data_IF_999576312395
#
_entry.id   IF_999576312395
#
_cell.length_a   1.000
_cell.length_b   1.000
_cell.length_c   1.000
_cell.angle_alpha   90.00
_cell.angle_beta   90.00
_cell.angle_gamma   90.00
#
_symmetry.space_group_name_H-M   'P 1'
#
loop_
_entity.id
_entity.type
_entity.pdbx_description
1 polymer ?
#
# COMPACT_ATOMS: atom_id res chain seq x y z
N UNK A 1 -54.10 28.16 31.91
CA UNK A 1 -53.31 29.26 31.39
C UNK A 1 -52.16 28.10 32.32
N UNK A 2 -52.47 27.26 33.53
CA UNK A 2 -51.12 26.29 33.59
C UNK A 2 -50.38 25.19 32.72
N UNK A 3 -51.58 24.67 32.32
CA UNK A 3 -51.18 23.23 31.40
C UNK A 3 -50.39 23.36 30.02
N UNK A 4 -50.39 25.12 29.51
CA UNK A 4 -49.88 25.10 28.18
C UNK A 4 -48.04 25.42 28.70
N UNK A 5 -47.93 25.79 30.03
CA UNK A 5 -46.56 26.21 30.12
C UNK A 5 -45.99 25.11 30.86
N UNK A 6 -46.57 24.22 31.24
CA UNK A 6 -45.67 22.99 31.84
C UNK A 6 -45.41 22.16 30.74
N UNK A 7 -46.39 22.09 29.36
CA UNK A 7 -45.97 21.25 28.17
C UNK A 7 -44.75 21.87 27.87
N UNK A 8 -44.75 23.54 27.62
CA UNK A 8 -43.28 23.74 27.04
C UNK A 8 -41.87 23.68 27.38
N UNK A 9 -42.27 24.06 29.00
CA UNK A 9 -41.19 23.83 29.74
C UNK A 9 -40.36 22.16 29.74
N UNK A 10 -41.73 21.14 30.18
CA UNK A 10 -41.27 19.59 30.02
C UNK A 10 -40.55 19.48 28.27
N UNK A 11 -41.23 20.25 26.67
CA UNK A 11 -40.88 19.89 26.00
C UNK A 11 -38.99 20.77 25.94
N UNK A 12 -38.74 21.39 26.04
CA UNK A 12 -37.51 22.31 26.07
C UNK A 12 -36.64 21.61 26.96
N UNK A 13 -36.86 21.10 28.12
CA UNK A 13 -36.44 20.35 28.94
C UNK A 13 -35.95 18.60 28.04
N UNK A 14 -36.89 18.46 27.23
CA UNK A 14 -36.46 17.06 26.41
C UNK A 14 -35.46 17.40 25.48
N UNK A 15 -36.00 18.76 24.89
CA UNK A 15 -34.89 18.87 23.50
C UNK A 15 -33.21 19.32 24.09
N UNK A 16 -33.37 19.90 25.63
CA UNK A 16 -32.02 19.92 25.84
C UNK A 16 -31.66 18.55 26.25
N UNK A 17 -32.53 17.80 26.77
CA UNK A 17 -31.05 16.19 26.64
C UNK A 17 -31.07 15.58 25.61
N UNK A 18 -31.77 15.87 24.43
CA UNK A 18 -31.53 15.26 23.34
C UNK A 18 -29.86 16.09 22.49
N UNK A 19 -29.78 17.42 23.04
CA UNK A 19 -28.55 17.82 22.55
C UNK A 19 -27.44 17.48 23.80
N UNK A 20 -27.64 16.74 24.48
CA UNK A 20 -26.04 16.71 25.55
C UNK A 20 -25.96 14.85 25.02
N UNK A 21 -26.64 14.47 24.46
CA UNK A 21 -26.08 12.61 24.18
C UNK A 21 -25.23 12.82 23.04
N UNK A 22 -24.89 13.57 22.09
CA UNK A 22 -24.51 13.42 21.27
C UNK A 22 -22.89 13.60 21.72
N UNK A 23 -22.27 12.15 22.20
CA UNK A 23 -21.19 11.34 22.65
C UNK A 23 -20.67 11.63 20.54
N UNK A 24 -19.92 12.31 20.41
CA UNK A 24 -19.40 12.39 18.97
C UNK A 24 -17.91 11.53 19.49
N UNK A 25 -18.01 10.00 18.82
CA UNK A 25 -17.90 8.72 19.21
C UNK A 25 -16.83 8.94 17.40
N UNK A 26 -15.98 10.18 18.06
CA UNK A 26 -14.51 10.03 16.70
C UNK A 26 -14.24 8.45 17.00
N UNK A 27 -14.57 7.91 16.13
CA UNK A 27 -13.69 6.53 15.63
C UNK A 27 -12.23 6.74 16.00
N UNK A 28 -12.01 6.59 17.67
CA UNK A 28 -10.77 6.54 17.67
C UNK A 28 -9.36 5.56 16.84
N UNK A 29 -9.38 6.04 15.93
CA UNK A 29 -8.25 4.67 15.25
C UNK A 29 -7.01 4.30 16.09
N UNK A 30 -7.27 3.67 16.94
CA UNK A 30 -6.18 3.03 17.71
C UNK A 30 -5.09 2.42 16.98
N UNK A 31 -3.71 2.80 17.22
CA UNK A 31 -2.56 1.81 16.31
C UNK A 31 -2.68 0.54 17.23
N UNK A 32 -3.06 -0.54 16.47
CA UNK A 32 -3.46 -1.66 16.83
C UNK A 32 -2.27 -2.29 16.46
N UNK A 33 -1.54 -3.17 17.14
CA UNK A 33 0.17 -3.51 17.06
C UNK A 33 -0.23 -5.11 16.07
N UNK A 34 -1.04 -5.84 16.52
CA UNK A 34 -1.49 -7.06 15.77
C UNK A 34 -2.82 -7.52 15.97
N UNK A 35 -2.91 -8.37 15.62
CA UNK A 35 -4.17 -9.02 15.84
C UNK A 35 -5.22 -8.94 14.64
N UNK A 36 -5.30 -8.04 13.76
CA UNK A 36 -5.91 -7.44 12.49
C UNK A 36 -5.66 -7.59 11.24
N UNK A 37 -6.77 -7.75 10.35
CA UNK A 37 -6.66 -8.63 9.44
C UNK A 37 -5.03 -7.34 7.90
N UNK A 38 -5.52 -8.32 6.70
CA UNK A 38 -5.34 -7.70 5.49
C UNK A 38 -6.28 -7.86 4.73
N UNK A 39 -6.07 -6.45 4.04
CA UNK A 39 -7.36 -6.14 2.88
C UNK A 39 -6.74 -5.91 1.81
N UNK A 40 -6.90 -6.68 0.85
CA UNK A 40 -6.46 -6.82 -0.65
C UNK A 40 -6.85 -5.58 -1.08
N UNK A 41 -6.30 -4.87 -2.11
CA UNK A 41 -7.05 -3.42 -2.70
C UNK A 41 -7.07 -3.60 -4.20
N UNK A 42 -7.78 -3.15 -4.76
CA UNK A 42 -7.10 -2.29 -6.39
C UNK A 42 -7.39 -0.88 -6.38
N UNK A 43 -6.10 -1.02 -6.99
CA UNK A 43 -5.46 0.62 -7.20
C UNK A 43 -5.90 1.31 -8.18
N UNK A 44 -6.27 0.59 -9.21
CA UNK A 44 -6.72 1.25 -10.54
C UNK A 44 -6.16 0.58 -12.09
N UNK A 45 -6.39 1.02 -12.93
CA UNK A 45 -5.97 0.53 -14.53
C UNK A 45 -5.55 1.65 -15.28
N UNK A 46 -4.47 0.91 -16.11
CA UNK A 46 -4.02 1.91 -17.26
C UNK A 46 -4.09 1.01 -18.93
N UNK A 47 -4.53 1.59 -20.08
CA UNK A 47 -3.96 1.23 -21.01
C UNK A 47 -2.68 0.75 -21.32
N UNK A 48 -2.26 -0.18 -22.08
CA UNK A 48 -1.00 -0.75 -22.50
C UNK A 48 -1.11 -0.16 -24.22
N UNK A 49 0.24 0.07 -24.65
CA UNK A 49 0.23 -0.03 -26.18
C UNK A 49 -0.52 -0.81 -27.15
N UNK A 50 -0.24 -2.16 -27.19
CA UNK A 50 -1.26 -2.90 -27.59
C UNK A 50 -2.86 -3.32 -27.54
N UNK A 51 -2.97 -2.65 -26.67
CA UNK A 51 -5.14 -2.08 -26.86
C UNK A 51 -4.90 -3.28 -25.13
N UNK A 52 -4.30 -3.90 -24.79
CA UNK A 52 -4.43 -4.50 -23.45
C UNK A 52 -4.57 -3.78 -22.67
N UNK A 53 -4.84 -3.65 -21.30
CA UNK A 53 -5.16 -3.52 -19.98
C UNK A 53 -4.24 -3.54 -18.82
N UNK A 54 -3.20 -3.07 -17.85
CA UNK A 54 -3.41 -3.20 -16.88
C UNK A 54 -3.67 -2.55 -15.54
N UNK A 55 -4.07 -3.52 -14.48
CA UNK A 55 -4.41 -4.00 -13.36
C UNK A 55 -3.63 -3.73 -12.12
N UNK A 56 -3.65 -2.55 -11.54
CA UNK A 56 -2.84 -2.82 -10.25
C UNK A 56 -3.19 -2.87 -8.74
N UNK A 57 -2.61 -4.00 -8.09
CA UNK A 57 -2.77 -4.01 -6.86
C UNK A 57 -2.01 -3.53 -5.79
N UNK A 58 -2.73 -3.50 -4.16
CA UNK A 58 -2.01 -3.18 -3.68
C UNK A 58 -2.41 -4.08 -2.24
N UNK A 59 -2.23 -3.87 -0.77
CA UNK A 59 -2.96 -4.18 0.17
C UNK A 59 -2.70 -3.11 1.41
N UNK A 60 -3.41 -3.41 2.25
CA UNK A 60 -3.72 -2.92 3.84
C UNK A 60 -3.74 -3.59 4.71
N UNK A 61 -2.44 -4.11 5.53
CA UNK A 61 -1.94 -4.83 6.73
C UNK A 61 -2.58 -3.63 7.83
N UNK A 62 -3.69 -4.17 8.26
CA UNK A 62 -4.36 -2.99 9.57
C UNK A 62 -3.33 -3.05 10.84
N UNK A 63 -2.09 -4.30 10.84
CA UNK A 63 -1.47 -4.22 12.14
C UNK A 63 -0.31 -3.22 11.78
N UNK A 64 0.07 -2.61 12.83
CA UNK A 64 1.69 -1.83 12.89
C UNK A 64 3.05 -2.32 13.28
N UNK A 65 2.60 -3.67 13.11
CA UNK A 65 4.33 -5.03 13.56
C UNK A 65 3.87 -6.49 13.65
N UNK A 66 2.67 -6.54 13.38
CA UNK A 66 2.42 -7.95 12.69
C UNK A 66 2.08 -8.22 11.26
N UNK A 67 3.22 -8.99 10.90
CA UNK A 67 3.59 -9.46 9.65
C UNK A 67 3.10 -10.92 9.46
N UNK A 68 2.34 -10.96 8.38
CA UNK A 68 0.78 -12.10 7.95
C UNK A 68 1.97 -13.26 6.62
N UNK A 69 1.65 -14.72 6.69
CA UNK A 69 1.98 -15.59 5.43
C UNK A 69 0.81 -15.88 5.45
N UNK A 70 0.54 -15.82 3.86
CA UNK A 70 -0.64 -16.75 3.50
C UNK A 70 -0.44 -17.08 1.98
N UNK A 71 -0.01 -18.30 1.87
CA UNK A 71 0.23 -19.17 0.46
C UNK A 71 -0.37 -18.86 -0.35
N UNK A 72 -0.59 -18.79 -2.00
CA UNK A 72 -1.44 -19.20 -2.73
C UNK A 72 -2.35 -20.11 -2.19
N UNK A 73 -3.49 -19.82 -2.47
CA UNK A 73 -4.11 -21.25 -2.44
C UNK A 73 -5.53 -20.90 -1.85
N UNK A 74 -6.73 -21.63 -1.28
CA UNK A 74 -8.35 -20.90 -1.31
C UNK A 74 -8.26 -19.88 -0.43
N UNK A 75 -7.22 -19.34 0.41
CA UNK A 75 -7.25 -18.55 1.88
C UNK A 75 -6.58 -16.92 0.43
N UNK A 76 -5.91 -17.37 -0.50
CA UNK A 76 -5.30 -15.91 -1.17
C UNK A 76 -5.11 -16.54 -3.24
N UNK A 77 -5.73 -16.15 -3.38
CA UNK A 77 -5.98 -16.86 -4.71
C UNK A 77 -7.14 -15.26 -5.34
N UNK A 78 -6.93 -15.41 -6.88
CA UNK A 78 -7.27 -15.04 -8.07
C UNK A 78 -8.51 -15.51 -8.59
N UNK A 79 -9.46 -14.81 -9.04
CA UNK A 79 -10.72 -15.30 -9.87
C UNK A 79 -10.46 -14.22 -11.35
N UNK A 80 -10.86 -14.57 -12.39
CA UNK A 80 -11.93 -13.70 -13.16
C UNK A 80 -13.25 -14.41 -13.56
N UNK A 81 -13.94 -13.55 -13.20
CA UNK A 81 -15.61 -13.79 -13.16
C UNK A 81 -16.38 -12.26 -14.06
N UNK A 82 -17.52 -12.60 -14.57
CA UNK A 82 -18.46 -11.72 -14.88
C UNK A 82 -18.85 -10.61 -13.86
N UNK A 83 -19.09 -9.49 -14.39
CA UNK A 83 -19.46 -8.30 -13.40
C UNK A 83 -20.38 -8.88 -12.33
N UNK A 84 -19.94 -8.21 -10.77
CA UNK A 84 -20.41 -8.29 -9.39
C UNK A 84 -20.73 -10.17 -8.94
N UNK A 85 -20.07 -10.96 -9.82
CA UNK A 85 -20.81 -12.59 -9.61
C UNK A 85 -20.17 -13.03 -8.72
N UNK A 86 -18.79 -12.04 -7.68
CA UNK A 86 -18.53 -12.71 -6.01
C UNK A 86 -18.91 -11.53 -5.10
N UNK A 87 -20.06 -10.59 -5.51
CA UNK A 87 -20.22 -9.58 -4.67
C UNK A 87 -20.84 -10.28 -3.46
N UNK A 88 -21.51 -11.42 -3.43
CA UNK A 88 -21.83 -12.39 -2.03
C UNK A 88 -20.42 -12.42 -1.51
N UNK A 89 -19.83 -12.60 -0.42
CA UNK A 89 -18.75 -12.80 0.16
C UNK A 89 -18.98 -14.67 0.74
N UNK A 90 -19.99 -15.24 0.32
CA UNK A 90 -20.25 -16.76 0.76
C UNK A 90 -19.90 -17.39 -0.57
N UNK A 91 -19.88 -16.72 -1.72
CA UNK A 91 -19.55 -17.35 -2.73
C UNK A 91 -18.29 -17.44 -3.19
N UNK A 92 -16.99 -18.79 -3.27
CA UNK A 92 -16.16 -18.51 -3.97
C UNK A 92 -16.10 -19.84 -4.88
N UNK A 93 -14.74 -18.95 -5.54
CA UNK A 93 -14.58 -19.33 -7.12
C UNK A 93 -13.12 -19.44 -7.30
N UNK A 94 -12.59 -20.17 -6.29
CA UNK A 94 -11.00 -20.71 -6.53
C UNK A 94 -11.11 -22.04 -7.49
N UNK A 95 -10.17 -21.62 -8.33
CA UNK A 95 -9.90 -22.38 -9.18
C UNK A 95 -8.34 -22.42 -9.29
N UNK A 96 -7.68 -23.62 -8.96
CA UNK A 96 -6.05 -23.75 -8.85
C UNK A 96 -5.18 -23.27 -10.13
N UNK A 97 -5.65 -23.30 -11.44
CA UNK A 97 -5.06 -23.46 -12.30
C UNK A 97 -5.05 -21.89 -12.47
N UNK A 98 -5.77 -20.98 -12.15
CA UNK A 98 -5.40 -19.54 -12.03
C UNK A 98 -5.27 -18.72 -11.16
N UNK A 99 -5.59 -19.55 -10.01
CA UNK A 99 -5.12 -18.60 -8.58
C UNK A 99 -4.15 -17.47 -8.40
N UNK A 100 -2.63 -18.30 -9.10
CA UNK A 100 -1.62 -17.82 -8.86
C UNK A 100 -1.19 -16.71 -10.18
N UNK A 101 -1.37 -14.70 -9.98
CA UNK A 101 -1.25 -13.61 -10.60
C UNK A 101 0.09 -13.17 -10.36
N UNK A 102 0.40 -13.52 -9.46
CA UNK A 102 1.95 -12.94 -8.99
C UNK A 102 1.62 -12.46 -7.56
N UNK A 103 0.86 -11.99 -6.93
CA UNK A 103 0.63 -11.90 -6.03
C UNK A 103 1.53 -12.09 -4.28
N UNK A 104 1.58 -11.33 -3.75
CA UNK A 104 2.16 -11.63 -2.67
C UNK A 104 1.90 -12.51 -1.29
N UNK A 105 2.36 -12.92 -1.02
CA UNK A 105 2.29 -14.43 0.15
C UNK A 105 3.05 -14.00 1.55
N UNK A 106 3.90 -12.65 1.38
CA UNK A 106 4.22 -12.23 2.45
C UNK A 106 3.38 -10.96 2.88
N UNK A 107 3.08 -11.05 3.87
CA UNK A 107 2.11 -9.44 3.60
C UNK A 107 2.72 -8.44 5.21
N UNK A 108 3.60 -7.68 5.08
CA UNK A 108 4.06 -6.81 5.86
C UNK A 108 3.49 -5.42 6.32
N UNK A 109 3.39 -4.88 7.26
CA UNK A 109 2.40 -4.22 8.15
C UNK A 109 2.03 -2.92 7.10
N UNK A 110 0.84 -2.10 7.47
CA UNK A 110 0.39 -0.86 7.07
C UNK A 110 0.37 -1.17 5.40
N UNK A 111 0.00 -0.16 4.90
CA UNK A 111 -0.31 0.68 3.41
C UNK A 111 1.13 -0.20 2.01
N UNK A 112 0.46 -0.88 1.20
CA UNK A 112 1.54 -1.47 0.41
C UNK A 112 0.85 -1.09 -1.28
N UNK A 113 0.68 0.30 -1.40
CA UNK A 113 0.00 0.50 -2.26
C UNK A 113 0.94 0.37 -3.73
N UNK A 114 0.27 0.06 -5.07
CA UNK A 114 0.81 -0.17 -5.93
C UNK A 114 1.82 -1.15 -6.10
N UNK A 115 1.67 -2.15 -5.35
CA UNK A 115 2.52 -3.26 -5.79
C UNK A 115 3.14 -4.50 -6.26
N UNK A 116 1.83 -4.30 -7.18
CA UNK A 116 1.94 -5.42 -8.81
C UNK A 116 1.33 -5.22 -9.32
N UNK A 117 0.87 -5.91 -10.51
CA UNK A 117 0.43 -5.49 -11.38
C UNK A 117 -0.20 -6.39 -12.86
N UNK A 118 -0.93 -7.02 -13.17
CA UNK A 118 -1.44 -7.63 -13.67
C UNK A 118 -2.24 -7.05 -15.15
N UNK A 119 -1.84 -7.85 -16.56
CA UNK A 119 -2.49 -7.57 -17.73
C UNK A 119 -3.38 -8.24 -17.75
N UNK A 120 -4.34 -7.52 -18.57
CA UNK A 120 -5.85 -8.38 -18.84
C UNK A 120 -5.94 -7.97 -20.17
N UNK A 121 -6.61 -8.76 -20.91
CA UNK A 121 -7.07 -9.18 -22.86
C UNK A 121 -7.86 -7.35 -22.75
N UNK A 122 -7.56 -7.32 -24.44
CA UNK A 122 -8.06 -6.00 -24.65
C UNK A 122 -10.02 -5.96 -24.51
N UNK A 123 -10.05 -7.42 -24.88
CA UNK A 123 -11.78 -8.12 -24.84
C UNK A 123 -12.07 -8.36 -23.50
N UNK A 124 -10.89 -7.74 -22.35
CA UNK A 124 -11.92 -8.02 -20.65
C UNK A 124 -13.37 -7.49 -20.33
N UNK A 125 -13.83 -6.34 -21.47
CA UNK A 125 -15.35 -6.43 -21.01
C UNK A 125 -15.46 -5.60 -19.71
N UNK A 126 -16.74 -6.19 -19.40
CA UNK A 126 -17.14 -5.88 -18.00
C UNK A 126 -16.70 -7.31 -16.98
N UNK A 127 -15.72 -7.90 -17.11
CA UNK A 127 -15.18 -8.80 -16.31
C UNK A 127 -14.21 -8.24 -15.08
N UNK A 128 -14.25 -8.82 -14.22
CA UNK A 128 -13.61 -8.45 -12.64
C UNK A 128 -12.77 -9.50 -12.66
N UNK A 129 -11.16 -9.01 -12.36
CA UNK A 129 -10.12 -9.80 -11.93
C UNK A 129 -10.30 -9.45 -9.79
N UNK A 130 -10.57 -10.73 -9.48
CA UNK A 130 -11.23 -10.57 -7.95
C UNK A 130 -9.80 -11.36 -7.18
N UNK A 131 -9.38 -10.69 -6.24
CA UNK A 131 -8.23 -10.91 -5.68
C UNK A 131 -9.13 -11.15 -3.93
N UNK A 132 -9.16 -12.58 -3.97
CA UNK A 132 -9.18 -13.31 -2.94
C UNK A 132 -8.54 -13.31 -1.54
N UNK A 133 -8.69 -12.93 -0.61
CA UNK A 133 -7.41 -12.95 0.71
C UNK A 133 -8.70 -13.12 1.78
N UNK A 134 -7.97 -14.57 2.78
CA UNK A 134 -8.76 -14.66 4.35
C UNK A 134 -7.46 -14.66 5.11
N UNK A 135 -7.90 -13.63 6.13
CA UNK A 135 -6.68 -13.44 7.28
C UNK A 135 -7.60 -13.21 8.69
N UNK A 136 -7.20 -13.92 9.46
CA UNK A 136 -7.80 -13.94 10.89
C UNK A 136 -9.55 -14.22 10.85
N UNK A 137 -9.61 -15.35 10.50
CA UNK A 137 -10.81 -16.20 9.98
C UNK A 137 -12.01 -14.54 9.11
N UNK A 138 -12.05 -13.35 8.46
CA UNK A 138 -12.54 -12.89 7.76
C UNK A 138 -11.42 -12.78 6.29
N UNK A 139 -12.77 -12.80 5.40
CA UNK A 139 -12.44 -12.89 4.04
C UNK A 139 -13.06 -11.20 3.19
N UNK A 140 -11.32 -10.62 2.72
CA UNK A 140 -11.61 -9.59 2.30
C UNK A 140 -11.55 -9.94 0.32
N UNK A 141 -11.89 -8.58 -0.14
CA UNK A 141 -11.94 -8.99 -1.81
C UNK A 141 -11.25 -7.74 -2.19
N UNK A 142 -10.48 -7.40 -3.44
CA UNK A 142 -10.72 -6.76 -4.20
C UNK A 142 -10.91 -6.76 -5.92
N UNK A 143 -12.11 -5.77 -6.33
CA UNK A 143 -12.73 -6.35 -7.62
C UNK A 143 -11.75 -5.06 -8.56
N UNK A 144 -11.38 -6.02 -9.35
CA UNK A 144 -10.69 -5.03 -10.27
C UNK A 144 -11.25 -5.05 -11.75
N UNK A 145 -11.43 -4.05 -12.49
CA UNK A 145 -12.75 -3.53 -13.38
C UNK A 145 -12.27 -2.77 -14.40
N UNK A 146 -12.34 -2.58 -15.33
CA UNK A 146 -12.54 -1.26 -16.30
C UNK A 146 -13.05 -0.19 -16.41
N UNK A 147 -13.76 -0.09 -15.34
CA UNK A 147 -14.63 1.26 -14.92
C UNK A 147 -13.50 2.67 -15.31
N UNK A 148 -14.63 4.08 -15.92
CA UNK A 148 -13.12 4.59 -16.17
C UNK A 148 -13.01 5.26 -15.00
N UNK A 149 -13.61 5.57 -13.55
CA UNK A 149 -13.42 6.12 -12.74
C UNK A 149 -12.28 4.95 -11.67
N UNK A 150 -11.80 4.62 -12.40
CA UNK A 150 -10.38 3.70 -11.27
C UNK A 150 -9.26 3.77 -12.80
N UNK A 151 -9.48 4.58 -13.62
CA UNK A 151 -8.20 4.91 -14.45
C UNK A 151 -7.32 6.26 -13.64
N UNK A 152 -6.18 5.82 -13.68
CA UNK A 152 -5.06 6.14 -12.83
C UNK A 152 -3.94 6.47 -13.84
N UNK A 153 -2.72 7.68 -13.58
CA UNK A 153 -2.09 7.81 -13.92
C UNK A 153 -1.07 8.48 -13.33
N UNK A 154 0.76 8.25 -13.82
CA UNK A 154 2.00 8.65 -12.84
C UNK A 154 1.79 9.69 -12.07
N UNK A 155 0.88 10.62 -12.05
CA UNK A 155 1.13 11.10 -10.98
C UNK A 155 -0.01 11.16 -9.59
N UNK A 156 -1.17 10.38 -9.88
CA UNK A 156 -1.96 9.54 -8.98
C UNK A 156 -1.25 8.92 -7.85
N UNK A 157 -0.06 7.97 -9.05
CA UNK A 157 0.06 7.15 -8.21
C UNK A 157 1.08 7.82 -7.26
N UNK A 158 1.81 8.76 -7.85
CA UNK A 158 3.26 9.37 -6.68
C UNK A 158 2.28 10.44 -5.79
N UNK A 159 1.02 11.20 -5.82
CA UNK A 159 0.06 11.45 -4.75
C UNK A 159 -0.07 10.55 -3.95
N UNK A 160 -0.87 9.41 -4.29
CA UNK A 160 -1.16 8.39 -3.13
C UNK A 160 -0.53 7.53 -2.44
N UNK A 161 1.25 7.49 -2.25
CA UNK A 161 2.69 7.07 -2.22
C UNK A 161 2.78 8.04 -1.18
N UNK A 162 2.42 9.22 -1.51
CA UNK A 162 3.01 10.70 -0.74
C UNK A 162 4.54 11.08 -1.52
N UNK A 163 4.91 10.37 -2.26
CA UNK A 163 5.96 11.03 -3.34
C UNK A 163 5.87 12.60 -3.53
N UNK A 164 6.81 12.96 -3.65
CA UNK A 164 7.73 14.20 -3.65
C UNK A 164 6.86 15.34 -2.69
N UNK A 165 6.66 15.00 -1.13
CA UNK A 165 6.01 14.98 0.17
C UNK A 165 4.46 16.02 -0.54
N UNK A 166 3.69 14.62 -1.68
CA UNK A 166 2.48 14.85 -2.26
C UNK A 166 2.35 16.33 -2.88
N UNK A 167 3.35 15.95 -3.97
CA UNK A 167 3.17 17.58 -5.00
C UNK A 167 2.27 17.19 -6.16
N UNK A 168 1.66 17.92 -5.93
CA UNK A 168 1.31 18.03 -7.80
C UNK A 168 1.44 18.75 -8.91
N UNK A 169 2.93 19.17 -8.91
CA UNK A 169 3.57 19.06 -9.84
C UNK A 169 3.74 18.55 -11.42
N UNK A 170 2.64 19.67 -12.40
CA UNK A 170 2.78 19.13 -13.75
C UNK A 170 3.93 18.25 -14.02
N UNK A 171 5.12 18.36 -13.51
CA UNK A 171 5.99 17.51 -14.58
C UNK A 171 5.97 15.79 -14.26
N UNK A 172 5.41 15.42 -12.73
CA UNK A 172 4.90 14.93 -12.22
C UNK A 172 4.61 13.77 -13.46
N UNK A 173 3.21 14.15 -13.87
CA UNK A 173 2.90 13.86 -15.03
C UNK A 173 3.50 12.59 -16.01
N UNK A 174 4.58 13.21 -16.51
CA UNK A 174 5.40 12.83 -17.55
C UNK A 174 6.44 11.50 -17.05
N UNK A 175 6.21 11.54 -15.62
CA UNK A 175 7.39 10.80 -14.73
C UNK A 175 7.22 9.47 -15.45
N UNK A 176 8.64 8.46 -15.73
CA UNK A 176 8.92 7.24 -15.94
C UNK A 176 9.50 6.52 -15.15
N UNK A 177 8.88 5.20 -14.70
CA UNK A 177 9.67 3.84 -13.87
C UNK A 177 10.96 4.38 -14.13
N UNK A 178 11.76 4.10 -12.96
CA UNK A 178 13.34 3.49 -12.85
C UNK A 178 13.90 2.34 -13.73
N UNK A 179 14.30 2.18 -14.25
CA UNK A 179 15.07 0.87 -14.92
C UNK A 179 15.86 0.22 -13.98
N UNK A 180 15.45 -1.21 -13.91
CA UNK A 180 15.88 -2.07 -13.03
C UNK A 180 16.85 -3.11 -13.65
N UNK A 181 18.30 -3.38 -13.39
CA UNK A 181 19.02 -4.70 -13.92
C UNK A 181 19.67 -5.43 -12.68
N UNK A 182 18.90 -6.57 -12.43
CA UNK A 182 19.61 -7.61 -10.96
C UNK A 182 21.24 -7.89 -12.17
N UNK A 183 21.83 -7.82 -11.43
CA UNK A 183 23.64 -8.20 -11.22
C UNK A 183 23.60 -10.07 -11.02
N UNK A 184 23.63 -10.77 -12.45
CA UNK A 184 23.56 -12.33 -12.71
C UNK A 184 22.34 -13.07 -12.63
N UNK A 185 22.39 -14.43 -12.20
CA UNK A 185 20.92 -15.00 -12.80
C UNK A 185 19.60 -14.72 -11.96
N UNK A 186 19.02 -14.38 -12.43
CA UNK A 186 17.40 -14.45 -11.85
C UNK A 186 16.83 -15.37 -10.56
N UNK A 187 17.10 -16.52 -11.22
CA UNK A 187 17.00 -17.37 -10.35
C UNK A 187 18.23 -17.94 -9.33
N UNK A 188 18.12 -18.11 -8.29
CA UNK A 188 19.17 -18.98 -7.20
C UNK A 188 19.01 -19.29 -6.34
N UNK A 189 20.13 -20.73 -6.16
CA UNK A 189 19.79 -20.82 -4.24
C UNK A 189 20.86 -21.45 -3.87
N UNK A 190 20.28 -20.95 -2.73
CA UNK A 190 21.30 -21.20 -1.39
C UNK A 190 20.97 -22.14 -0.19
N UNK A 191 22.04 -23.01 0.43
CA UNK A 191 22.13 -23.33 1.55
C UNK A 191 21.19 -22.80 2.62
N UNK A 192 20.72 -22.86 4.04
CA UNK A 192 20.09 -22.90 4.99
C UNK A 192 21.88 -22.42 5.92
N UNK A 193 22.17 -20.91 6.21
CA UNK A 193 23.27 -20.53 6.87
C UNK A 193 24.37 -20.09 5.79
N UNK A 194 24.40 -20.47 4.10
CA UNK A 194 24.77 -19.71 3.26
C UNK A 194 24.51 -18.68 2.47
N UNK A 195 25.13 -17.47 2.74
CA UNK A 195 24.75 -16.18 2.51
C UNK A 195 24.68 -15.86 1.09
N UNK A 196 24.24 -15.43 0.42
CA UNK A 196 23.48 -14.71 -0.94
C UNK A 196 23.52 -13.88 -1.41
N UNK A 197 25.11 -13.00 -1.80
CA UNK A 197 25.06 -11.61 -2.72
C UNK A 197 24.43 -11.38 -3.56
N UNK A 198 23.45 -10.41 -3.25
CA UNK A 198 22.77 -9.67 -4.54
C UNK A 198 23.06 -8.17 -5.05
N UNK A 199 23.19 -8.00 -6.14
CA UNK A 199 23.40 -6.32 -6.64
C UNK A 199 22.34 -6.43 -7.71
N UNK A 200 22.02 -5.16 -7.75
CA UNK A 200 21.21 -4.15 -8.73
C UNK A 200 22.14 -3.38 -9.54
N UNK A 201 21.72 -3.02 -10.78
CA UNK A 201 21.91 -1.61 -11.08
C UNK A 201 20.19 -0.88 -11.28
N UNK A 202 20.05 0.26 -10.41
CA UNK A 202 19.16 0.79 -10.97
C UNK A 202 19.21 2.26 -11.12
N UNK A 203 18.58 2.54 -12.51
CA UNK A 203 18.77 3.94 -12.89
C UNK A 203 17.41 4.51 -13.36
N UNK A 204 17.16 5.72 -12.93
CA UNK A 204 16.31 6.87 -13.21
C UNK A 204 16.51 8.26 -14.09
N UNK A 205 15.52 7.43 -15.50
CA UNK A 205 16.31 8.00 -16.47
C UNK A 205 15.95 9.73 -16.80
N UNK A 206 14.94 10.23 -16.27
CA UNK A 206 14.25 11.38 -16.14
C UNK A 206 14.46 11.52 -14.81
N UNK A 207 15.08 11.39 -14.11
CA UNK A 207 15.36 11.82 -12.68
C UNK A 207 13.87 12.92 -12.43
N UNK A 208 13.27 12.00 -12.00
CA UNK A 208 11.64 12.86 -11.20
C UNK A 208 11.29 11.77 -10.44
N UNK A 209 10.70 12.15 -9.34
CA UNK A 209 11.13 13.32 -8.76
C UNK A 209 12.44 13.56 -8.35
N UNK A 210 13.17 14.64 -8.82
CA UNK A 210 14.66 14.96 -8.08
C UNK A 210 14.71 14.81 -6.79
N UNK A 211 16.22 14.15 -6.26
CA UNK A 211 16.34 14.18 -4.85
C UNK A 211 16.53 15.19 -3.88
N UNK A 212 15.74 15.20 -2.93
CA UNK A 212 15.73 16.06 -1.96
C UNK A 212 15.71 15.79 -0.63
N UNK A 213 16.36 16.25 0.30
CA UNK A 213 16.47 16.26 1.52
C UNK A 213 14.98 15.32 2.41
N UNK A 214 14.85 14.31 2.64
CA UNK A 214 13.87 13.76 3.75
C UNK A 214 13.26 14.33 4.59
N UNK A 215 12.59 13.62 5.11
CA UNK A 215 11.43 14.09 5.96
C UNK A 215 12.65 14.36 7.40
N UNK A 216 12.31 15.45 8.07
CA UNK A 216 13.29 15.21 9.43
C UNK A 216 14.65 15.15 9.20
N UNK A 217 15.58 15.52 8.12
CA UNK A 217 16.94 15.17 7.82
C UNK A 217 17.82 16.03 9.01
N UNK A 218 18.86 15.69 8.53
CA UNK A 218 20.21 16.18 9.60
C UNK A 218 20.16 17.27 10.16
N UNK A 219 20.35 17.63 11.23
CA UNK A 219 19.80 18.46 12.37
C UNK A 219 18.23 19.11 12.54
N UNK A 220 17.38 18.12 11.90
CA UNK A 220 16.56 18.41 12.74
C UNK A 220 15.50 18.51 14.19
N UNK A 221 15.01 19.51 14.81
CA UNK A 221 14.64 19.33 16.22
C UNK A 221 14.20 17.69 16.79
N UNK A 222 14.12 17.82 17.62
CA UNK A 222 12.84 17.02 18.66
C UNK A 222 11.48 17.40 17.99
N UNK A 223 11.02 18.61 18.36
CA UNK A 223 9.50 19.09 17.91
C UNK A 223 9.47 18.88 16.69
N UNK A 224 10.45 18.92 15.51
CA UNK A 224 10.20 18.65 14.26
C UNK A 224 10.14 17.30 14.42
N UNK A 225 10.53 16.39 14.78
CA UNK A 225 10.81 14.39 14.09
C UNK A 225 9.28 14.58 15.01
N UNK A 226 8.76 14.52 16.15
CA UNK A 226 7.64 14.45 16.91
C UNK A 226 6.30 15.20 16.32
N UNK A 227 6.89 16.08 15.24
CA UNK A 227 5.53 16.67 14.51
C UNK A 227 4.49 16.04 14.37
N UNK A 228 3.33 16.10 14.56
CA UNK A 228 2.08 15.27 14.02
C UNK A 228 2.01 16.11 12.28
N UNK A 229 1.64 14.28 11.76
CA UNK A 229 1.42 14.27 10.39
C UNK A 229 0.08 15.64 10.09
N UNK A 230 0.22 16.71 8.89
CA UNK A 230 -0.41 17.31 8.86
C UNK A 230 -1.44 17.34 7.57
N UNK A 231 -0.86 15.90 6.78
CA UNK A 231 -1.66 15.37 5.42
C UNK A 231 -2.23 14.84 5.54
N UNK A 232 -3.14 14.36 5.03
CA UNK A 232 -4.40 12.99 4.52
C UNK A 232 -3.38 11.65 4.24
N UNK A 233 -2.52 11.78 3.65
CA UNK A 233 -1.32 10.81 2.96
C UNK A 233 -0.24 11.21 3.67
N UNK A 234 0.54 9.83 3.85
CA UNK A 234 2.10 9.55 4.67
C UNK A 234 3.06 10.36 3.71
N UNK A 235 3.96 11.80 3.89
CA UNK A 235 4.95 11.78 3.13
C UNK A 235 5.86 11.21 2.86
N UNK A 236 6.42 11.17 1.78
CA UNK A 236 8.17 10.60 2.00
C UNK A 236 8.78 11.78 0.46
N UNK A 237 10.21 11.39 1.37
CA UNK A 237 11.21 12.62 0.30
C UNK A 237 10.91 12.09 -1.13
N UNK A 238 11.06 12.92 -1.35
CA UNK A 238 11.86 12.54 -3.48
C UNK A 238 12.81 11.81 -3.58
N UNK A 239 13.60 11.31 -4.72
CA UNK A 239 14.64 10.63 -5.29
C UNK A 239 14.70 8.89 -5.43
N UNK A 240 15.36 8.46 -6.57
CA UNK A 240 15.70 7.01 -6.38
C UNK A 240 16.49 6.44 -5.14
N UNK A 241 15.51 5.49 -4.93
CA UNK A 241 15.97 5.02 -3.73
C UNK A 241 16.06 3.21 -3.91
N UNK A 242 16.78 2.16 -3.31
CA UNK A 242 16.41 0.53 -3.53
C UNK A 242 16.53 0.25 -2.04
N UNK A 243 15.85 -0.78 -2.24
CA UNK A 243 15.83 -1.70 -1.29
C UNK A 243 15.02 -3.29 -1.41
N UNK A 244 15.64 -4.01 -0.85
CA UNK A 244 15.42 -5.33 -0.78
C UNK A 244 14.03 -5.84 0.24
N UNK A 245 13.03 -7.09 -0.21
CA UNK A 245 11.78 -7.47 0.51
C UNK A 245 12.00 -8.59 -0.30
N UNK A 246 11.45 -9.65 1.01
CA UNK A 246 10.54 -10.18 0.96
C UNK A 246 9.17 -10.57 0.36
N UNK A 247 8.71 -10.96 -0.86
CA UNK A 247 7.84 -10.92 -1.80
C UNK A 247 6.54 -12.08 -1.65
N UNK A 248 7.43 -13.34 -1.27
CA UNK A 248 6.62 -14.87 -1.41
C UNK A 248 7.99 -15.57 -0.32
N UNK A 249 6.73 -16.59 0.30
CA UNK A 249 7.28 -17.77 1.40
C UNK A 249 7.25 -17.70 2.37
N UNK A 250 7.57 -18.21 3.59
CA UNK A 250 7.84 -17.94 4.98
C UNK A 250 8.90 -16.86 5.13
N UNK A 251 8.87 -15.41 5.47
CA UNK A 251 9.80 -14.71 5.74
C UNK A 251 10.45 -14.48 6.62
N UNK A 252 10.36 -15.45 7.96
CA UNK A 252 10.60 -15.74 9.21
C UNK A 252 12.52 -16.13 9.00
N UNK A 253 12.61 -17.39 7.95
CA UNK A 253 13.81 -17.62 7.35
C UNK A 253 15.00 -17.14 6.72
N UNK A 254 14.72 -15.72 5.93
CA UNK A 254 15.54 -15.13 5.59
C UNK A 254 15.80 -14.06 6.24
N UNK A 255 16.45 -13.36 5.88
CA UNK A 255 17.35 -11.75 6.40
C UNK A 255 17.99 -10.63 5.27
N UNK A 256 18.34 -9.83 4.74
CA UNK A 256 18.85 -8.59 4.71
C UNK A 256 20.16 -8.27 5.41
N UNK A 257 21.67 -8.27 5.08
CA UNK A 257 22.78 -7.91 5.47
C UNK A 257 23.17 -7.29 4.22
N UNK A 258 23.27 -5.81 4.29
CA UNK A 258 22.79 -4.98 5.56
C UNK A 258 21.61 -5.01 5.60
N UNK A 259 21.16 -4.47 6.77
CA UNK A 259 19.44 -3.98 7.10
C UNK A 259 18.77 -3.10 6.04
N UNK A 260 17.75 -3.54 4.92
CA UNK A 260 16.94 -2.63 4.51
C UNK A 260 16.35 -2.14 5.08
N UNK A 261 15.83 -0.86 4.14
CA UNK A 261 14.58 -0.17 4.89
C UNK A 261 13.01 -0.40 4.73
N UNK A 262 12.49 -0.26 5.69
CA UNK A 262 11.23 -0.48 4.89
C UNK A 262 10.80 -0.01 3.91
N UNK A 263 9.91 -0.96 3.15
CA UNK A 263 9.39 -1.05 1.71
C UNK A 263 7.85 -0.57 1.99
N UNK A 264 7.08 -0.46 3.05
CA UNK A 264 6.45 -0.08 3.36
C UNK A 264 6.00 1.00 4.39
N UNK A 265 4.75 1.47 4.40
CA UNK A 265 4.33 2.91 4.45
C UNK A 265 4.00 2.75 6.37
N UNK A 266 5.46 2.90 6.82
CA UNK A 266 5.59 3.18 8.69
C UNK A 266 5.99 4.20 9.12
N UNK A 267 4.79 5.37 9.54
CA UNK A 267 4.78 6.56 9.63
C UNK A 267 5.51 7.09 11.04
N UNK A 268 5.75 6.00 12.16
CA UNK A 268 6.17 6.22 13.16
C UNK A 268 7.91 6.38 13.33
N UNK A 269 8.01 7.62 14.28
CA UNK A 269 9.60 7.88 14.26
C UNK A 269 10.81 7.26 14.16
N UNK A 270 11.81 7.12 13.48
CA UNK A 270 12.93 6.02 13.64
C UNK A 270 13.00 5.13 12.98
N UNK A 271 11.22 4.84 12.06
CA UNK A 271 11.08 3.47 11.72
C UNK A 271 12.11 2.61 10.74
N UNK A 272 13.31 3.37 10.29
CA UNK A 272 14.35 3.13 9.12
C UNK A 272 12.72 2.92 8.09
N UNK A 273 12.43 4.01 7.64
CA UNK A 273 11.39 3.72 6.62
C UNK A 273 11.11 5.07 6.25
N UNK A 274 11.31 5.41 4.31
CA UNK A 274 11.02 6.48 3.75
C UNK A 274 9.71 7.24 4.13
N UNK A 275 8.63 7.00 4.72
CA UNK A 275 7.56 7.70 5.40
C UNK A 275 7.88 8.27 6.95
N UNK A 276 8.93 7.84 7.46
CA UNK A 276 9.02 7.82 8.93
C UNK A 276 10.31 9.06 8.83
N UNK A 277 10.07 10.18 10.11
CA UNK A 277 11.54 11.50 10.26
C UNK A 277 12.15 10.46 11.47
N UNK A 278 13.78 10.44 11.23
CA UNK A 278 13.91 11.28 10.37
C UNK A 278 14.46 9.85 9.56
N UNK A 279 14.15 10.47 8.00
CA UNK A 279 14.55 9.79 6.78
C UNK A 279 15.89 10.34 6.03
N UNK A 280 16.68 9.94 5.80
CA UNK A 280 17.53 10.64 4.55
C UNK A 280 17.19 9.83 3.42
N UNK A 281 17.30 10.17 2.26
CA UNK A 281 17.29 9.83 1.01
C UNK A 281 18.53 9.47 0.78
N UNK A 282 19.09 8.41 0.21
CA UNK A 282 20.45 7.94 -0.02
C UNK A 282 21.02 8.58 -1.60
N UNK A 283 22.31 8.72 -1.39
CA UNK A 283 22.79 9.35 -2.74
C UNK A 283 22.85 7.82 -3.30
N UNK A 284 22.62 8.10 -4.78
CA UNK A 284 22.66 7.19 -5.62
C UNK A 284 24.29 6.68 -5.92
N UNK A 285 24.15 5.47 -5.57
CA UNK A 285 25.88 5.07 -5.84
C UNK A 285 26.44 5.10 -7.08
N UNK A 286 27.90 5.15 -6.97
CA UNK A 286 28.87 5.06 -7.80
C UNK A 286 28.40 3.77 -8.85
N UNK A 287 28.25 3.98 -10.25
CA UNK A 287 27.83 3.61 -11.51
C UNK A 287 26.58 3.10 -10.75
N UNK A 288 25.18 3.52 -10.24
CA UNK A 288 24.17 2.90 -10.22
C UNK A 288 24.17 1.42 -9.89
N UNK A 289 25.26 1.13 -8.88
CA UNK A 289 25.03 -0.37 -8.52
C UNK A 289 24.71 -0.30 -6.80
N UNK A 290 23.72 -0.90 -6.33
CA UNK A 290 23.16 -1.03 -5.19
C UNK A 290 23.56 -2.81 -4.52
N UNK A 291 23.86 -3.04 -3.72
CA UNK A 291 24.21 -4.24 -3.04
C UNK A 291 23.38 -4.16 -1.25
#
# INVERSE_FOLDING_TARGET
MIGSYAKKVALALMLALFFTTQVAHGQGRFMVLSGEIVSPAYEGWWPNDDGSYKLFFGYMNSNWEEELDVAIGPDNYFSIVGEAALDNLEIEDYDFAIADQGQPTHFYPRRNPFLFTIDVPSDFGTNEMVWTLRTKNHVARAFASLMPDYRINPQVISTEVGGSFGSLDDRLRTNIPPELRLDGEAFRTARVGEPLDLSVEAHDPDNLPERRPGLGGIGASLDQIYRTPQSIVVMSGPGLRFSWSIYRGPAKYAKFEPAQFKTYTDSRAYANSPWSPPYIVPEVPEGNRWT
#
